data_IF_170382944568
#
_entry.id   IF_170382944568
#
_cell.length_a   1.000
_cell.length_b   1.000
_cell.length_c   1.000
_cell.angle_alpha   90.00
_cell.angle_beta   90.00
_cell.angle_gamma   90.00
#
_symmetry.space_group_name_H-M   'P 1'
#
loop_
_entity.id
_entity.type
_entity.pdbx_description
1 polymer ?
#
# COMPACT_ATOMS: atom_id res chain seq x y z
N UNK A 1 2.95 -11.06 -2.65
CA UNK A 1 3.45 -10.02 -2.37
C UNK A 1 2.29 -9.69 -1.14
N UNK A 2 2.69 -9.49 -0.04
CA UNK A 2 1.84 -8.53 1.08
C UNK A 2 1.63 -7.33 1.06
N UNK A 3 0.24 -7.10 1.16
CA UNK A 3 0.13 -5.49 1.55
C UNK A 3 -0.86 -5.34 2.93
N UNK A 4 -0.01 -4.60 3.87
CA UNK A 4 0.02 -4.57 4.89
C UNK A 4 -0.67 -3.23 5.11
N UNK A 5 -2.03 -2.76 5.94
CA UNK A 5 -2.10 -1.37 6.17
C UNK A 5 -1.10 -0.95 6.82
N UNK A 6 -0.73 0.58 6.00
CA UNK A 6 0.28 1.40 5.52
C UNK A 6 0.29 2.60 4.95
N UNK A 7 0.90 3.80 5.37
CA UNK A 7 1.34 5.45 4.78
C UNK A 7 2.39 5.38 4.41
N UNK A 8 2.76 6.66 3.88
CA UNK A 8 4.04 7.08 3.23
C UNK A 8 3.76 8.97 2.83
N UNK A 9 5.36 8.92 3.42
CA UNK A 9 5.89 10.24 3.15
C UNK A 9 6.26 9.96 1.77
N UNK A 10 7.45 11.63 0.99
CA UNK A 10 8.17 11.43 0.36
C UNK A 10 9.77 10.44 0.30
N UNK A 11 9.84 10.48 1.47
CA UNK A 11 11.01 9.64 1.78
C UNK A 11 10.26 8.16 2.82
N UNK A 12 9.63 8.42 3.25
CA UNK A 12 9.56 6.71 3.90
C UNK A 12 8.31 6.37 4.12
N UNK A 13 7.99 4.80 3.94
CA UNK A 13 7.30 4.28 4.45
C UNK A 13 7.08 3.50 5.36
N UNK A 14 5.58 4.02 6.51
CA UNK A 14 5.28 3.66 7.66
C UNK A 14 4.00 2.77 7.93
N UNK A 15 4.93 1.33 8.41
CA UNK A 15 3.70 0.25 9.08
C UNK A 15 3.54 0.00 10.16
N UNK A 16 2.19 -1.20 10.09
CA UNK A 16 1.80 -1.36 11.78
C UNK A 16 2.62 -2.17 11.69
N UNK A 17 2.97 -2.49 13.18
CA UNK A 17 3.79 -3.24 13.44
C UNK A 17 3.40 -4.60 13.63
N UNK A 18 2.40 -5.09 13.86
CA UNK A 18 1.22 -6.35 13.77
C UNK A 18 1.55 -7.12 12.62
N UNK A 19 2.65 -8.40 12.50
CA UNK A 19 2.23 -9.40 12.03
C UNK A 19 0.94 -10.43 12.09
N UNK A 20 0.34 -10.29 11.32
CA UNK A 20 -1.02 -11.06 11.57
C UNK A 20 -0.52 -12.31 11.21
N UNK A 21 -0.81 -13.28 12.36
CA UNK A 21 -0.71 -15.10 12.16
C UNK A 21 -2.00 -14.71 11.17
N UNK A 22 -1.52 -16.02 9.92
CA UNK A 22 -1.83 -16.38 8.71
C UNK A 22 -1.62 -17.62 8.28
N UNK A 23 -2.51 -18.48 8.22
CA UNK A 23 -2.80 -20.15 7.74
C UNK A 23 -1.68 -20.12 6.78
N UNK A 24 -1.77 -19.54 5.73
CA UNK A 24 -1.44 -19.18 4.50
C UNK A 24 0.08 -19.27 4.27
N UNK A 25 0.61 -18.21 5.16
CA UNK A 25 1.96 -17.72 5.33
C UNK A 25 2.83 -18.71 5.69
N UNK A 26 2.18 -20.06 6.27
CA UNK A 26 2.81 -20.82 6.89
C UNK A 26 3.77 -21.85 6.64
N UNK A 27 3.68 -21.97 5.07
CA UNK A 27 4.72 -22.83 4.35
C UNK A 27 5.66 -21.60 3.51
N UNK A 28 5.56 -20.62 3.53
CA UNK A 28 6.26 -19.14 2.94
C UNK A 28 7.43 -18.46 3.70
N UNK A 29 8.56 -18.30 3.51
CA UNK A 29 9.49 -17.92 4.23
C UNK A 29 9.66 -16.05 3.91
N UNK A 30 9.72 -15.22 4.56
CA UNK A 30 9.91 -13.89 3.91
C UNK A 30 11.03 -13.38 2.93
N UNK A 31 10.72 -13.44 2.25
CA UNK A 31 12.06 -13.01 1.23
C UNK A 31 12.42 -11.82 1.26
N UNK A 32 11.92 -10.29 1.60
CA UNK A 32 12.37 -8.99 2.39
C UNK A 32 10.99 -8.36 1.94
N UNK A 33 11.50 -6.61 1.21
CA UNK A 33 10.60 -5.97 1.54
C UNK A 33 10.57 -4.99 -0.14
N UNK A 34 9.28 -4.50 -0.44
CA UNK A 34 9.54 -3.76 -1.90
C UNK A 34 9.02 -2.52 -1.35
N UNK A 35 9.51 -1.49 -1.64
CA UNK A 35 8.74 -0.01 -1.96
C UNK A 35 9.42 0.94 -2.97
N UNK A 36 8.09 1.94 -3.28
CA UNK A 36 8.77 2.92 -4.00
C UNK A 36 9.52 3.66 -3.65
N UNK A 37 10.53 4.88 -4.25
CA UNK A 37 10.98 5.96 -3.73
C UNK A 37 10.82 7.07 -4.62
N UNK A 38 10.61 8.53 -4.59
CA UNK A 38 10.11 9.36 -5.37
C UNK A 38 11.37 9.48 -6.45
N UNK A 39 13.19 9.22 -5.40
CA UNK A 39 14.13 9.73 -6.59
C UNK A 39 14.76 8.47 -6.19
N UNK A 40 15.80 7.92 -7.28
CA UNK A 40 16.71 7.04 -7.56
C UNK A 40 17.86 7.58 -6.70
N UNK A 41 18.44 6.66 -5.61
CA UNK A 41 19.44 6.80 -4.82
C UNK A 41 20.42 5.48 -5.22
N UNK A 42 21.79 5.83 -5.25
CA UNK A 42 22.74 5.37 -5.49
C UNK A 42 22.66 4.21 -4.16
N UNK A 43 22.63 4.20 -3.07
CA UNK A 43 22.10 3.15 -1.91
C UNK A 43 20.84 3.27 -1.59
N UNK A 44 21.34 2.19 -0.43
CA UNK A 44 20.09 2.17 0.54
C UNK A 44 20.07 3.21 1.37
N UNK A 45 19.07 3.49 1.36
CA UNK A 45 18.41 4.74 2.85
C UNK A 45 18.81 4.30 3.61
N UNK A 46 18.77 5.46 4.52
CA UNK A 46 19.13 4.88 6.08
C UNK A 46 18.06 4.43 6.85
N UNK A 47 16.40 4.45 6.29
CA UNK A 47 15.38 4.19 6.95
C UNK A 47 15.44 2.67 6.30
N UNK A 48 15.72 2.45 4.99
CA UNK A 48 15.77 0.75 4.62
C UNK A 48 17.02 0.21 5.58
N UNK A 49 18.14 0.58 5.50
CA UNK A 49 18.85 -0.10 6.44
C UNK A 49 18.07 -0.29 8.26
N UNK A 50 17.83 0.93 8.68
CA UNK A 50 16.99 0.39 9.68
C UNK A 50 15.55 -0.41 9.99
N UNK A 51 14.85 -0.96 9.00
CA UNK A 51 13.88 -1.05 8.62
C UNK A 51 14.63 -2.56 8.60
N UNK A 52 15.83 -2.88 7.77
CA UNK A 52 16.72 -4.61 7.65
C UNK A 52 16.66 -4.87 9.19
N UNK A 53 17.16 -3.91 9.62
CA UNK A 53 18.43 -4.44 10.78
C UNK A 53 16.94 -4.85 12.42
N UNK A 54 15.62 -4.10 12.01
CA UNK A 54 14.67 -4.61 12.88
C UNK A 54 13.87 -5.70 12.67
N UNK A 55 13.88 -6.40 11.12
CA UNK A 55 13.59 -7.43 10.70
C UNK A 55 14.66 -8.52 10.69
N UNK A 56 15.77 -8.30 10.63
CA UNK A 56 16.96 -9.53 11.04
C UNK A 56 16.95 -9.81 12.21
N UNK A 57 16.38 -9.62 13.13
CA UNK A 57 16.09 -10.10 14.54
C UNK A 57 15.14 -11.56 14.54
N UNK A 58 14.16 -11.90 13.00
CA UNK A 58 13.95 -12.68 12.71
C UNK A 58 14.11 -13.40 11.57
N UNK A 59 15.28 -14.33 11.37
CA UNK A 59 15.88 -14.96 10.50
C UNK A 59 16.61 -14.36 8.94
N UNK A 60 17.00 -13.11 9.33
CA UNK A 60 17.51 -12.28 8.37
C UNK A 60 18.42 -12.18 7.46
N UNK A 61 19.21 -13.28 7.15
CA UNK A 61 20.16 -13.53 6.10
C UNK A 61 20.18 -13.40 4.60
N UNK A 62 18.88 -13.89 4.52
CA UNK A 62 17.92 -14.09 3.36
C UNK A 62 17.11 -12.73 2.76
N UNK A 63 16.73 -11.45 3.30
CA UNK A 63 15.95 -10.48 3.22
C UNK A 63 16.71 -9.58 2.42
N UNK A 64 16.19 -9.13 1.15
CA UNK A 64 16.89 -8.30 0.13
C UNK A 64 15.59 -7.14 -0.09
N UNK A 65 15.93 -6.02 0.10
CA UNK A 65 15.06 -4.58 -0.06
C UNK A 65 15.33 -4.67 -1.79
N UNK A 66 14.10 -4.46 -1.95
CA UNK A 66 14.05 -4.07 -3.66
C UNK A 66 13.12 -2.83 -3.63
N UNK A 67 13.99 -1.25 -4.39
CA UNK A 67 13.52 -0.26 -4.27
C UNK A 67 12.81 0.27 -5.83
N UNK A 68 11.92 0.61 -6.27
CA UNK A 68 11.53 0.88 -7.08
C UNK A 68 11.44 2.75 -7.14
N UNK A 69 11.91 3.34 -8.10
CA UNK A 69 12.84 4.67 -8.43
C UNK A 69 11.70 5.16 -9.57
N UNK A 70 11.21 6.56 -9.64
CA UNK A 70 10.39 7.01 -10.64
C UNK A 70 11.32 7.53 -11.32
N UNK A 71 11.96 7.54 -12.72
CA UNK A 71 12.45 7.90 -14.04
C UNK A 71 11.66 8.70 -14.88
N UNK A 72 11.85 9.81 -15.41
CA UNK A 72 10.79 10.56 -16.54
C UNK A 72 10.38 9.51 -17.37
N UNK A 73 9.26 9.44 -17.86
CA UNK A 73 8.62 7.89 -18.61
C UNK A 73 9.42 6.53 -18.46
N UNK A 74 10.24 6.19 -16.91
CA UNK A 74 10.01 5.16 -16.55
C UNK A 74 10.15 4.46 -14.96
N UNK A 75 10.44 3.53 -14.82
CA UNK A 75 10.46 3.10 -13.30
C UNK A 75 12.24 2.20 -13.62
N UNK A 76 12.64 2.60 -12.81
CA UNK A 76 14.23 1.49 -12.03
C UNK A 76 14.38 1.15 -10.99
N UNK A 77 14.15 -0.59 -11.07
CA UNK A 77 14.38 -1.32 -9.89
C UNK A 77 15.77 -1.35 -9.71
N UNK A 78 16.05 -1.33 -8.52
CA UNK A 78 17.62 -1.74 -8.09
C UNK A 78 16.93 -2.86 -6.63
N UNK A 79 18.13 -3.76 -6.13
CA UNK A 79 18.20 -5.10 -5.85
C UNK A 79 19.42 -5.31 -5.92
N UNK A 80 20.03 -6.29 -4.76
CA UNK A 80 21.39 -7.05 -5.18
C UNK A 80 21.85 -7.98 -6.50
N UNK A 81 20.21 -8.48 -6.52
CA UNK A 81 20.40 -9.82 -7.54
C UNK A 81 19.00 -10.23 -7.45
N UNK A 82 18.55 -9.89 -8.85
CA UNK A 82 16.94 -9.92 -8.99
C UNK A 82 16.88 -10.83 -10.69
N UNK A 83 15.79 -11.42 -11.13
CA UNK A 83 15.60 -11.43 -12.41
C UNK A 83 13.66 -11.48 -12.32
N UNK A 84 13.35 -10.71 -13.25
CA UNK A 84 12.13 -10.53 -14.09
C UNK A 84 12.08 -11.72 -14.86
N UNK A 85 10.43 -12.52 -14.34
CA UNK A 85 9.95 -13.22 -15.02
C UNK A 85 8.51 -13.94 -15.52
N UNK A 86 7.82 -14.18 -16.31
CA UNK A 86 6.75 -14.16 -16.70
C UNK A 86 6.35 -15.76 -16.62
N UNK A 87 7.18 -16.36 -16.36
CA UNK A 87 6.97 -18.23 -16.05
C UNK A 87 5.80 -18.55 -15.26
N UNK A 88 5.89 -17.56 -13.90
CA UNK A 88 4.86 -17.80 -13.24
C UNK A 88 3.98 -16.36 -13.23
N UNK A 89 2.54 -16.67 -12.46
CA UNK A 89 1.93 -15.63 -11.78
C UNK A 89 2.14 -15.30 -10.10
N UNK A 90 1.96 -14.11 -9.83
CA UNK A 90 2.91 -13.72 -8.55
C UNK A 90 1.28 -13.64 -8.05
N UNK A 91 0.96 -13.61 -6.50
CA UNK A 91 -0.73 -12.90 -6.03
C UNK A 91 0.03 -12.23 -4.94
N UNK A 92 -0.90 -11.46 -4.83
CA UNK A 92 -1.38 -10.51 -3.64
C UNK A 92 -2.22 -10.54 -2.74
N UNK A 93 -1.94 -10.79 -1.12
CA UNK A 93 -2.51 -10.56 0.26
C UNK A 93 -2.82 -9.58 0.54
N UNK A 94 -3.79 -8.72 0.61
CA UNK A 94 -4.55 -7.28 1.53
C UNK A 94 -5.32 -8.03 2.69
N UNK A 95 -5.50 -6.53 3.10
CA UNK A 95 -6.00 -6.42 4.60
C UNK A 95 -7.53 -6.73 4.16
N UNK A 96 -8.10 -8.09 5.14
CA UNK A 96 -9.76 -8.32 5.05
C UNK A 96 -10.43 -6.96 5.45
N UNK A 97 -10.10 -6.63 6.88
CA UNK A 97 -10.87 -5.53 7.63
C UNK A 97 -10.47 -4.10 7.23
N UNK A 98 -10.23 -3.82 6.04
CA UNK A 98 -10.07 -2.63 5.38
C UNK A 98 -9.17 -2.53 4.26
N UNK A 99 -8.94 -0.74 3.82
CA UNK A 99 -7.82 -0.76 2.72
C UNK A 99 -6.57 -0.91 3.36
N UNK A 100 -5.65 -1.31 2.15
CA UNK A 100 -4.16 -1.09 2.44
C UNK A 100 -3.48 0.51 3.07
N UNK A 101 -4.08 1.23 2.37
CA UNK A 101 -3.67 2.30 2.10
C UNK A 101 -4.38 3.75 2.79
N UNK A 102 -3.75 4.01 3.95
CA UNK A 102 -3.97 4.80 4.64
C UNK A 102 -3.74 6.53 4.86
N UNK A 103 -3.02 6.70 3.95
CA UNK A 103 -2.92 8.13 3.28
C UNK A 103 -3.72 9.12 2.95
N UNK A 104 -4.62 8.59 2.80
CA UNK A 104 -6.11 9.83 3.08
C UNK A 104 -6.70 9.68 4.62
N UNK A 105 -6.40 8.26 5.51
CA UNK A 105 -7.02 8.20 6.79
C UNK A 105 -5.99 8.09 7.87
N UNK A 106 -4.90 8.95 7.76
CA UNK A 106 -3.92 9.07 9.16
C UNK A 106 -4.28 8.94 10.20
N UNK A 107 -5.52 9.87 11.00
CA UNK A 107 -5.86 9.41 11.79
C UNK A 107 -6.65 8.36 12.36
N UNK A 108 -7.23 7.20 11.68
CA UNK A 108 -7.36 5.78 11.83
C UNK A 108 -6.34 5.07 11.61
N UNK A 109 -5.08 5.35 11.16
CA UNK A 109 -4.02 4.65 11.37
C UNK A 109 -3.33 4.60 12.81
N UNK A 110 -3.08 3.54 13.43
CA UNK A 110 -2.36 3.01 14.58
C UNK A 110 -1.03 2.32 14.38
N UNK A 111 -0.34 2.16 15.10
CA UNK A 111 0.96 1.58 14.91
C UNK A 111 0.65 0.21 15.87
N UNK A 112 -0.33 -0.40 15.95
CA UNK A 112 -1.09 -1.40 16.53
C UNK A 112 -2.48 -1.87 15.94
N UNK A 113 -2.25 -2.11 14.31
CA UNK A 113 -3.63 -2.29 13.72
C UNK A 113 -3.78 -3.43 13.98
N UNK A 114 -4.67 -4.40 14.83
CA UNK A 114 -4.94 -5.58 14.05
C UNK A 114 -5.50 -6.01 13.07
N UNK A 115 -5.03 -6.81 12.04
CA UNK A 115 -5.79 -7.08 10.58
C UNK A 115 -5.30 -8.23 10.06
N UNK A 116 -6.28 -9.16 9.44
CA UNK A 116 -6.48 -10.28 9.15
C UNK A 116 -6.18 -10.02 7.57
N UNK A 117 -5.32 -11.25 6.79
CA UNK A 117 -5.15 -11.00 5.44
C UNK A 117 -6.03 -12.33 4.24
N UNK A 118 -6.16 -11.94 3.23
CA UNK A 118 -7.16 -12.34 2.43
C UNK A 118 -6.61 -12.41 1.42
N UNK A 119 -6.56 -13.30 0.30
CA UNK A 119 -6.45 -13.59 -0.72
C UNK A 119 -7.11 -12.42 -2.10
N UNK A 120 -6.62 -11.59 -2.91
CA UNK A 120 -7.42 -10.64 -3.17
C UNK A 120 -6.58 -9.48 -4.59
N UNK A 121 -7.17 -8.96 -5.05
CA UNK A 121 -6.37 -7.80 -6.05
C UNK A 121 -6.04 -6.46 -4.92
N UNK A 122 -5.02 -5.86 -5.57
CA UNK A 122 -4.88 -4.73 -4.83
C UNK A 122 -5.82 -3.52 -5.21
N UNK A 123 -6.10 -2.67 -4.70
CA UNK A 123 -7.08 -1.66 -5.19
C UNK A 123 -5.74 -0.70 -5.55
N UNK A 124 -5.91 0.60 -6.73
CA UNK A 124 -5.26 1.45 -6.98
C UNK A 124 -4.80 2.30 -5.76
N UNK A 125 -3.65 3.42 -5.86
CA UNK A 125 -3.22 4.10 -4.57
C UNK A 125 -4.75 5.11 -4.41
N UNK A 126 -5.45 6.07 -5.32
CA UNK A 126 -6.56 6.36 -5.50
C UNK A 126 -7.68 5.72 -5.45
N UNK A 127 -7.72 4.94 -5.14
CA UNK A 127 -9.03 4.27 -5.20
C UNK A 127 -10.08 5.12 -4.55
N UNK A 128 -11.28 4.92 -4.54
CA UNK A 128 -12.67 5.71 -3.32
C UNK A 128 -11.91 5.10 -1.99
N UNK A 129 -12.21 3.60 -1.75
CA UNK A 129 -12.02 2.86 -0.88
C UNK A 129 -11.07 3.38 0.31
N UNK A 130 -10.04 4.03 -0.67
CA UNK A 130 -9.15 4.88 0.11
C UNK A 130 -9.24 6.50 0.79
N UNK A 131 -10.01 7.03 0.28
CA UNK A 131 -10.37 8.23 0.17
C UNK A 131 -11.99 8.68 0.86
N UNK A 132 -12.68 7.84 1.94
CA UNK A 132 -13.74 7.76 1.78
C UNK A 132 -14.63 9.30 1.91
N UNK A 133 -13.40 10.19 3.20
CA UNK A 133 -14.10 11.31 3.57
C UNK A 133 -14.21 12.57 2.58
N UNK A 134 -13.72 12.30 1.20
CA UNK A 134 -13.52 13.50 -0.04
C UNK A 134 -14.87 12.90 -0.68
N UNK A 135 -15.29 11.68 -0.36
CA UNK A 135 -17.00 11.13 -1.13
C UNK A 135 -17.54 11.94 -0.47
N UNK A 136 -17.52 11.49 0.79
CA UNK A 136 -18.84 12.16 1.91
C UNK A 136 -19.53 13.34 1.99
N UNK A 137 -18.37 14.74 1.90
CA UNK A 137 -18.62 15.84 1.48
C UNK A 137 -19.33 16.16 0.53
N UNK A 138 -19.42 15.39 -0.63
CA UNK A 138 -20.19 15.59 -2.07
C UNK A 138 -21.81 15.50 -1.47
N UNK A 139 -21.59 14.04 -0.87
CA UNK A 139 -23.10 13.51 -0.66
C UNK A 139 -24.25 14.89 0.63
N UNK A 140 -23.05 15.51 1.36
CA UNK A 140 -23.48 16.54 2.51
C UNK A 140 -23.76 17.58 2.03
N UNK A 141 -23.57 18.12 0.49
CA UNK A 141 -23.96 19.22 -0.11
C UNK A 141 -25.24 19.25 -1.11
N UNK A 142 -25.11 17.93 -1.37
CA UNK A 142 -26.70 17.70 -1.97
C UNK A 142 -28.05 17.70 -1.54
N UNK A 143 -27.51 17.66 0.19
CA UNK A 143 -28.61 17.93 1.66
C UNK A 143 -29.02 19.38 1.66
N UNK A 144 -28.32 20.34 1.43
CA UNK A 144 -28.21 21.33 1.33
C UNK A 144 -29.08 22.36 0.14
N UNK A 145 -28.84 21.47 -1.71
CA UNK A 145 -29.78 22.20 -2.23
C UNK A 145 -30.95 22.22 -1.73
N UNK A 146 -31.88 23.37 -1.60
CA UNK A 146 -33.04 23.31 -1.80
C UNK A 146 -33.23 22.95 -3.17
N UNK A 147 -34.74 22.45 -3.71
CA UNK A 147 -34.92 21.79 -5.07
C UNK A 147 -35.20 23.68 -5.67
N UNK A 148 -34.59 24.04 -6.02
CA UNK A 148 -34.99 25.59 -7.02
C UNK A 148 -34.98 25.36 -8.41
N UNK A 149 -36.54 24.72 -9.20
CA UNK A 149 -36.49 25.59 -10.44
C UNK A 149 -36.46 24.31 -11.21
N UNK A 150 -37.80 23.82 -11.91
CA UNK A 150 -37.73 22.95 -12.77
C UNK A 150 -37.14 22.61 -13.49
N UNK A 151 -36.45 21.39 -13.78
CA UNK A 151 -35.87 20.84 -15.04
C UNK A 151 -37.04 20.15 -16.00
N UNK A 152 -37.80 20.63 -16.62
CA UNK A 152 -38.58 20.42 -18.06
C UNK A 152 -37.31 19.21 -18.60
N UNK A 153 -37.70 17.66 -18.14
CA UNK A 153 -36.78 16.69 -18.94
C UNK A 153 -38.15 16.29 -20.03
N UNK A 154 -37.45 17.32 -20.84
CA UNK A 154 -38.31 16.52 -22.19
C UNK A 154 -37.21 16.01 -22.93
N UNK A 155 -37.27 15.02 -22.72
CA UNK A 155 -36.69 14.15 -24.11
C UNK A 155 -37.23 13.75 -25.15
N UNK A 156 -37.29 14.12 -26.42
CA UNK A 156 -37.49 13.23 -26.95
C UNK A 156 -36.57 12.30 -28.12
#
# INVERSE_FOLDING_TARGET
>A
MVMPPQWGTHQQVHLSSALSENDFLNDLEPLGWMHTQPNELPQLSFQDVAWLENTKQGNGEKCIILTCSFTPGSCLLAASQMILSDWFLGFFKIPDNGPWNYNFMEVRHKARIKYDMKLGMLREYYHQDHRPIHFLEFCNMDEGATVEGGCDDHFE
#
